data_IF_265323757464
#
_entry.id   IF_265323757464
#
_cell.length_a   1.000
_cell.length_b   1.000
_cell.length_c   1.000
_cell.angle_alpha   90.00
_cell.angle_beta   90.00
_cell.angle_gamma   90.00
#
_symmetry.space_group_name_H-M   'P 1'
#
loop_
_entity.id
_entity.type
_entity.pdbx_description
1 polymer ?
#
# COMPACT_ATOMS: atom_id res chain seq x y z
N UNK A 1 -9.29 17.57 1.31
CA UNK A 1 -7.24 16.86 0.56
C UNK A 1 -7.72 15.73 -0.29
N UNK A 2 -6.84 15.32 -1.11
CA UNK A 2 -7.54 14.69 -1.98
C UNK A 2 -6.67 13.23 -1.50
N UNK A 3 -7.27 11.75 -1.00
CA UNK A 3 -5.77 10.72 -0.47
C UNK A 3 -5.50 10.16 -1.65
N UNK A 4 -5.80 10.07 -2.99
CA UNK A 4 -5.35 9.37 -4.15
C UNK A 4 -3.79 10.19 -4.31
N UNK A 5 -4.23 11.62 -4.34
CA UNK A 5 -2.45 12.56 -4.18
C UNK A 5 -1.95 12.44 -3.84
N UNK A 6 -1.88 12.35 -2.40
CA UNK A 6 -1.35 12.00 -0.85
C UNK A 6 -0.39 10.73 -1.23
N UNK A 7 -1.29 9.42 -1.49
CA UNK A 7 -0.51 8.21 -1.59
C UNK A 7 0.54 8.49 -2.70
N UNK A 8 -0.03 9.20 -3.72
CA UNK A 8 0.85 9.10 -5.44
C UNK A 8 2.02 9.74 -4.94
N UNK A 9 2.27 11.08 -4.42
CA UNK A 9 2.87 12.14 -3.85
C UNK A 9 3.83 11.44 -2.67
N UNK A 10 3.15 10.12 -2.03
CA UNK A 10 4.39 9.11 -0.84
C UNK A 10 4.68 8.20 -2.12
N UNK A 11 4.34 7.36 -2.80
CA UNK A 11 5.09 6.60 -3.28
C UNK A 11 6.18 6.92 -4.41
N UNK A 12 6.08 8.00 -4.93
CA UNK A 12 7.07 9.20 -5.69
C UNK A 12 8.06 9.45 -4.63
N UNK A 13 7.98 10.01 -3.76
CA UNK A 13 9.13 10.66 -2.72
C UNK A 13 9.96 9.45 -2.30
N UNK A 14 9.28 8.16 -1.91
CA UNK A 14 10.08 6.53 -1.40
C UNK A 14 10.90 6.83 -3.04
N UNK A 15 10.54 6.77 -3.89
CA UNK A 15 11.26 6.19 -5.15
C UNK A 15 12.29 7.35 -5.49
N UNK A 16 12.01 8.09 -4.72
CA UNK A 16 12.82 9.50 -4.91
C UNK A 16 14.31 9.53 -3.87
N UNK A 17 14.18 8.36 -2.53
CA UNK A 17 14.91 8.52 -2.07
C UNK A 17 14.58 9.63 -0.98
N UNK A 18 13.79 10.55 -0.81
CA UNK A 18 13.27 12.09 -0.18
C UNK A 18 12.70 11.64 0.80
N UNK A 19 12.49 12.88 1.69
CA UNK A 19 11.55 13.03 3.05
C UNK A 19 10.32 12.55 2.85
N UNK A 20 9.56 11.48 3.70
CA UNK A 20 8.28 10.84 3.63
C UNK A 20 7.32 11.34 4.60
N UNK A 21 8.05 11.91 5.69
CA UNK A 21 7.33 12.10 7.06
C UNK A 21 6.19 12.94 7.14
N UNK A 22 6.72 14.21 6.04
CA UNK A 22 5.25 15.33 6.38
C UNK A 22 4.08 14.32 5.39
N UNK A 23 4.28 13.82 4.81
CA UNK A 23 3.34 12.94 3.80
C UNK A 23 3.03 11.84 5.08
N UNK A 24 3.42 11.10 5.39
CA UNK A 24 3.08 10.05 6.62
C UNK A 24 2.07 10.39 7.51
N UNK A 25 2.22 11.78 8.27
CA UNK A 25 1.36 13.01 8.58
C UNK A 25 0.40 13.20 8.26
N UNK A 26 0.69 13.27 7.28
CA UNK A 26 -1.01 14.14 6.47
C UNK A 26 -1.68 12.70 6.20
N UNK A 27 -1.34 11.31 6.31
CA UNK A 27 -1.77 10.55 5.75
C UNK A 27 -2.72 10.03 7.01
N UNK A 28 -1.96 9.96 7.96
CA UNK A 28 -2.05 9.40 9.33
C UNK A 28 -3.05 10.12 9.85
N UNK A 29 -3.07 11.82 10.26
CA UNK A 29 -3.76 13.11 11.31
C UNK A 29 -4.42 13.65 10.31
N UNK A 30 -4.32 14.00 8.86
CA UNK A 30 -5.08 14.91 8.20
C UNK A 30 -6.26 14.41 7.50
N UNK A 31 -6.39 13.68 7.67
CA UNK A 31 -8.23 12.63 6.82
C UNK A 31 -8.14 11.83 8.19
N UNK A 32 -9.64 11.85 8.25
CA UNK A 32 -10.72 10.81 8.76
C UNK A 32 -10.79 9.90 8.22
N UNK A 33 -11.70 8.52 8.71
CA UNK A 33 -12.04 7.64 7.66
C UNK A 33 -13.38 7.56 7.02
N UNK A 34 -14.18 8.75 7.56
CA UNK A 34 -15.77 8.55 6.85
C UNK A 34 -15.08 10.14 5.44
N UNK A 35 -13.52 10.83 5.76
CA UNK A 35 -13.37 11.57 4.38
C UNK A 35 -12.61 10.87 3.38
N UNK A 36 -11.66 9.74 3.82
CA UNK A 36 -11.20 8.76 3.42
C UNK A 36 -12.48 8.11 2.34
N UNK A 37 -13.07 7.44 2.59
CA UNK A 37 -14.42 6.65 2.15
C UNK A 37 -15.07 7.55 1.32
N UNK A 38 -15.33 8.58 1.84
CA UNK A 38 -16.16 9.34 0.34
C UNK A 38 -14.97 9.81 -0.66
N UNK A 39 -13.87 10.05 -0.39
CA UNK A 39 -12.42 10.34 -1.32
C UNK A 39 -12.59 9.27 -2.25
N UNK A 40 -12.67 7.66 -1.36
CA UNK A 40 -12.47 6.59 -2.41
C UNK A 40 -13.73 6.05 -2.96
N UNK A 41 -14.66 7.07 -3.60
CA UNK A 41 -15.91 6.47 -4.12
C UNK A 41 -15.78 5.54 -4.82
N UNK A 42 -15.02 5.51 -6.01
CA UNK A 42 -14.91 4.54 -7.40
C UNK A 42 -14.10 3.16 -6.97
N UNK A 43 -14.19 1.66 -7.27
CA UNK A 43 -13.13 0.59 -7.04
C UNK A 43 -12.12 0.70 -7.84
N UNK A 44 -11.70 1.96 -8.56
CA UNK A 44 -10.04 2.20 -8.99
C UNK A 44 -9.82 3.18 -8.16
N UNK A 45 -10.10 3.76 -7.48
CA UNK A 45 -9.45 5.06 -6.90
C UNK A 45 -9.09 4.54 -5.56
N UNK A 46 -10.04 3.44 -5.25
CA UNK A 46 -9.76 3.00 -3.71
C UNK A 46 -8.69 1.69 -3.81
N UNK A 47 -8.60 0.86 -5.33
CA UNK A 47 -7.20 0.06 -5.51
C UNK A 47 -6.39 0.37 -5.66
N UNK A 48 -5.69 2.15 -6.46
CA UNK A 48 -4.98 2.83 -6.46
C UNK A 48 -4.80 3.16 -5.47
N UNK A 49 -5.22 3.82 -4.61
CA UNK A 49 -4.98 4.05 -3.01
C UNK A 49 -3.62 3.19 -2.49
N UNK A 50 -4.99 1.97 -2.20
CA UNK A 50 -4.20 0.98 -1.15
C UNK A 50 -2.83 -0.03 -1.86
N UNK A 51 -2.54 0.19 -3.23
CA UNK A 51 -1.39 -0.41 -3.67
C UNK A 51 -0.51 0.92 -3.72
N UNK A 52 -0.62 2.02 -3.95
CA UNK A 52 0.63 3.13 -3.59
C UNK A 52 0.93 2.98 -2.01
N UNK A 53 -0.06 2.87 -1.11
CA UNK A 53 0.63 2.78 0.22
C UNK A 53 0.73 1.61 0.51
N UNK A 54 0.54 0.69 0.09
CA UNK A 54 1.61 -1.07 -0.07
C UNK A 54 2.88 -0.65 -0.13
N UNK A 55 3.02 -0.28 -1.27
CA UNK A 55 4.14 0.08 -2.10
C UNK A 55 5.30 0.77 -1.52
N UNK A 56 4.45 1.78 -0.94
CA UNK A 56 5.18 3.19 -0.34
C UNK A 56 5.61 2.82 1.30
N UNK A 57 4.90 2.16 2.14
CA UNK A 57 5.04 1.61 3.39
C UNK A 57 5.97 0.44 3.26
N UNK A 58 6.16 -0.49 2.17
CA UNK A 58 7.09 -1.77 2.19
C UNK A 58 8.48 -1.19 2.15
N UNK A 59 8.71 -0.37 1.21
CA UNK A 59 9.97 0.44 1.29
C UNK A 59 10.52 1.30 2.29
N UNK A 60 9.61 1.67 2.63
CA UNK A 60 10.33 2.73 3.92
C UNK A 60 10.37 2.01 5.20
N UNK A 61 9.58 0.83 5.37
CA UNK A 61 9.69 -0.05 6.60
C UNK A 61 11.10 -0.88 6.56
N UNK A 62 11.29 -1.35 4.75
CA UNK A 62 12.50 -1.99 4.57
C UNK A 62 14.00 -1.22 4.65
N UNK A 63 13.98 0.05 3.67
CA UNK A 63 14.73 0.87 3.54
C UNK A 63 14.97 1.94 5.01
N UNK A 64 13.94 2.35 5.49
CA UNK A 64 14.40 3.09 7.27
C UNK A 64 14.43 2.22 8.48
N UNK A 65 13.68 1.54 8.72
CA UNK A 65 13.30 0.79 9.38
C UNK A 65 14.04 -0.41 9.69
N UNK A 66 14.69 -1.30 8.68
CA UNK A 66 15.13 -2.17 8.61
C UNK A 66 14.71 -3.80 8.81
N UNK A 67 13.27 -3.46 8.58
CA UNK A 67 12.49 -4.41 8.83
C UNK A 67 12.54 -6.07 7.89
N UNK A 68 12.56 -7.03 8.22
CA UNK A 68 12.82 -7.92 7.46
C UNK A 68 11.32 -8.96 7.56
N UNK A 69 11.05 -9.79 7.06
CA UNK A 69 10.18 -11.28 6.57
C UNK A 69 10.26 -12.09 7.82
N UNK A 70 9.41 -12.25 8.70
CA UNK A 70 7.80 -12.02 8.24
C UNK A 70 7.31 -11.02 9.31
N UNK A 71 8.17 -9.94 10.16
CA UNK A 71 7.48 -8.91 11.05
C UNK A 71 7.26 -7.60 10.22
N UNK A 72 8.02 -7.44 9.17
CA UNK A 72 7.49 -6.25 8.14
C UNK A 72 6.21 -6.95 8.01
N UNK A 73 5.57 -7.57 7.43
CA UNK A 73 3.89 -7.80 7.04
C UNK A 73 2.82 -7.98 7.91
N UNK A 74 3.28 -8.08 9.03
CA UNK A 74 2.27 -8.45 10.28
C UNK A 74 2.49 -7.56 10.90
N UNK A 75 3.43 -6.61 11.42
CA UNK A 75 3.12 -5.56 12.48
C UNK A 75 2.05 -4.77 12.01
N UNK A 76 1.35 -3.67 12.56
CA UNK A 76 0.38 -3.06 12.18
C UNK A 76 1.07 -1.94 11.96
N UNK A 77 1.80 -1.43 11.07
CA UNK A 77 3.11 -0.43 11.36
C UNK A 77 2.25 0.56 10.31
N UNK A 78 1.47 1.00 9.16
CA UNK A 78 0.96 1.81 8.52
C UNK A 78 -0.22 1.90 9.30
N UNK A 79 0.00 3.61 9.72
CA UNK A 79 -0.78 4.47 10.19
C UNK A 79 -1.47 5.50 8.88
N UNK A 80 -2.85 5.16 9.08
CA UNK A 80 -3.63 6.10 7.71
C UNK A 80 -5.23 6.48 8.60
N UNK A 81 -5.14 8.09 8.26
CA UNK A 81 -7.00 8.23 8.82
C UNK A 81 -7.10 7.76 10.30
N UNK A 82 -6.18 7.67 11.47
CA UNK A 82 -6.32 7.66 12.77
C UNK A 82 -6.09 6.16 13.14
N UNK A 83 -6.14 5.31 12.18
CA UNK A 83 -6.61 3.44 12.07
C UNK A 83 -4.94 2.74 11.60
N UNK A 84 -4.16 2.30 12.71
CA UNK A 84 -3.19 1.15 12.13
C UNK A 84 -3.40 -0.01 11.52
N UNK A 85 -2.53 -0.52 10.23
CA UNK A 85 -2.79 -1.60 9.50
C UNK A 85 -1.04 -2.23 9.56
N UNK A 86 -1.31 -3.60 9.31
CA UNK A 86 -0.70 -4.48 8.51
C UNK A 86 -0.22 -4.74 7.19
N UNK A 87 0.68 -4.66 6.71
CA UNK A 87 1.12 -4.69 5.27
C UNK A 87 0.00 -5.91 4.59
N UNK A 88 -0.24 -7.02 5.67
CA UNK A 88 -0.85 -8.71 5.59
C UNK A 88 -2.91 -7.88 5.42
N UNK A 89 -3.05 -7.14 6.08
CA UNK A 89 -4.36 -6.38 6.50
C UNK A 89 -4.67 -5.69 5.43
N UNK A 90 -3.96 -4.92 4.60
CA UNK A 90 -3.98 -4.55 3.22
C UNK A 90 -3.89 -5.65 2.00
N UNK A 91 -3.06 -6.96 2.27
CA UNK A 91 -3.01 -7.53 0.78
C UNK A 91 -4.07 -8.27 0.94
N UNK A 92 -4.47 -8.88 2.64
CA UNK A 92 -5.38 -10.18 1.89
C UNK A 92 -7.09 -9.43 2.50
N UNK A 93 -7.19 -8.54 3.38
CA UNK A 93 -8.24 -7.94 3.54
C UNK A 93 -8.90 -6.91 2.65
N UNK A 94 -8.28 -6.04 1.82
CA UNK A 94 -8.77 -4.94 1.22
C UNK A 94 -8.33 -5.62 -0.49
N UNK A 95 -7.26 -5.82 -0.90
CA UNK A 95 -6.52 -5.98 -2.49
C UNK A 95 -7.19 -7.24 -2.71
N UNK A 96 -7.55 -8.21 -1.97
CA UNK A 96 -8.07 -9.94 -2.65
C UNK A 96 -9.46 -9.56 -2.88
N UNK A 97 -10.07 -8.56 -2.10
CA UNK A 97 -11.69 -8.24 -2.53
C UNK A 97 -11.57 -7.80 -3.76
N UNK A 98 -10.75 -6.69 -4.23
CA UNK A 98 -11.33 -6.34 -5.19
C UNK A 98 -10.23 -6.75 -6.44
N UNK A 99 -9.74 -8.14 -6.50
CA UNK A 99 -9.22 -8.88 -7.26
C UNK A 99 -10.39 -9.60 -7.78
N UNK A 100 -11.75 -10.55 -6.64
CA UNK A 100 -12.50 -11.24 -7.17
C UNK A 100 -13.23 -10.80 -7.76
N UNK A 101 -13.75 -8.99 -7.89
CA UNK A 101 -14.83 -8.40 -8.52
C UNK A 101 -13.80 -8.17 -10.42
N UNK A 102 -12.63 -8.09 -10.02
CA UNK A 102 -12.30 -8.14 -11.49
C UNK A 102 -11.97 -8.93 -11.85
N UNK A 103 -11.85 -10.33 -11.25
CA UNK A 103 -12.28 -11.74 -12.25
C UNK A 103 -13.78 -12.21 -12.23
N UNK A 104 -14.34 -11.53 -12.72
CA UNK A 104 -15.77 -11.86 -12.79
C UNK A 104 -16.23 -12.57 -14.21
N UNK A 105 -15.15 -12.91 -14.84
CA UNK A 105 -15.44 -13.60 -16.21
C UNK A 105 -14.08 -14.24 -17.03
N UNK A 106 -12.64 -13.96 -16.36
CA UNK A 106 -11.48 -14.65 -17.06
C UNK A 106 -10.50 -15.48 -16.63
N UNK A 107 -10.68 -15.86 -15.72
CA UNK A 107 -9.86 -17.36 -14.73
C UNK A 107 -9.88 -18.12 -13.73
N UNK A 108 -10.17 -19.64 -14.79
CA UNK A 108 -10.20 -20.67 -13.36
C UNK A 108 -9.01 -20.72 -12.18
N UNK A 109 -9.33 -21.32 -11.06
CA UNK A 109 -8.71 -21.62 -10.21
C UNK A 109 -7.41 -22.23 -10.49
N UNK A 110 -5.94 -21.91 -10.33
CA UNK A 110 -5.13 -22.28 -9.84
C UNK A 110 -4.49 -21.75 -8.97
N UNK A 111 -4.23 -21.34 -7.88
CA UNK A 111 -2.86 -21.07 -7.11
C UNK A 111 -2.51 -19.71 -6.87
N UNK A 112 -3.52 -18.72 -6.49
CA UNK A 112 -3.64 -17.15 -6.47
C UNK A 112 -2.47 -17.37 -4.88
N UNK A 113 -1.00 -16.97 -5.54
CA UNK A 113 0.06 -17.13 -3.81
C UNK A 113 0.84 -15.87 -5.18
N UNK A 114 1.16 -15.85 -6.88
CA UNK A 114 1.94 -14.92 -7.27
C UNK A 114 1.51 -14.07 -7.99
N UNK A 115 0.03 -13.49 -7.62
CA UNK A 115 -0.33 -12.78 -9.16
C UNK A 115 -0.39 -11.03 -8.21
N UNK A 116 0.17 -10.52 -6.95
CA UNK A 116 0.54 -9.67 -6.37
C UNK A 116 1.94 -9.30 -6.29
N UNK A 117 2.42 -10.52 -6.00
CA UNK A 117 4.49 -10.48 -5.84
C UNK A 117 4.74 -10.33 -7.34
N UNK A 118 4.15 -10.46 -8.10
CA UNK A 118 4.53 -10.11 -9.94
C UNK A 118 4.58 -9.16 -10.23
N UNK A 119 3.64 -7.94 -9.59
CA UNK A 119 2.97 -7.04 -10.22
C UNK A 119 4.41 -5.60 -9.42
N UNK A 120 4.53 -6.04 -8.53
CA UNK A 120 5.37 -5.08 -7.35
C UNK A 120 6.70 -5.63 -7.26
N UNK A 121 7.68 -6.47 -8.39
CA UNK A 121 8.86 -6.31 -8.35
C UNK A 121 9.73 -6.62 -9.51
N UNK A 122 10.64 -5.51 -9.95
CA UNK A 122 11.56 -5.09 -9.21
C UNK A 122 11.65 -3.68 -9.07
N UNK A 123 11.78 -3.44 -8.15
CA UNK A 123 12.90 -1.91 -8.15
C UNK A 123 13.51 -1.63 -6.99
N UNK A 124 14.66 -2.73 -6.46
CA UNK A 124 15.77 -2.64 -5.75
C UNK A 124 16.37 -3.61 -5.99
N UNK A 125 17.37 -3.40 -6.59
CA UNK A 125 18.19 -4.80 -7.02
C UNK A 125 19.30 -5.13 -5.74
N UNK A 126 19.20 -6.04 -4.78
CA UNK A 126 19.79 -6.27 -3.79
C UNK A 126 21.44 -5.98 -4.58
N UNK A 127 21.90 -5.37 -3.99
CA UNK A 127 23.74 -5.29 -4.01
C UNK A 127 23.97 -4.25 -4.56
N UNK A 128 24.35 -3.30 -3.99
CA UNK A 128 26.25 -2.52 -4.39
C UNK A 128 26.05 -1.49 -3.22
N UNK A 129 26.83 -1.89 -2.14
CA UNK A 129 27.91 -0.61 -1.35
C UNK A 129 26.97 -0.90 0.08
#
# INVERSE_FOLDING_TARGET
>A
MNPNELAEGLIWKVKKQGDTATLEKQLAEGINLDSLEAALNTDDRRTAFWINIYNAYFQILRSRDGRTAPAIYREPLVFIAGQRFSLDDIEHGILRRYRWKFSLGFLPNLGIRAAIILIVWPLVPCGTF
#
